data_IF_170650244657
#
_entry.id   IF_170650244657
#
_cell.length_a   1.000
_cell.length_b   1.000
_cell.length_c   1.000
_cell.angle_alpha   90.00
_cell.angle_beta   90.00
_cell.angle_gamma   90.00
#
_symmetry.space_group_name_H-M   'P 1'
#
loop_
_entity.id
_entity.type
_entity.pdbx_description
1 polymer ?
#
# COMPACT_ATOMS: atom_id res chain seq x y z
N UNK A 1 8.40 0.76 -20.22
CA UNK A 1 9.17 1.75 -19.45
C UNK A 1 8.03 2.71 -18.60
N UNK A 2 7.20 3.40 -19.09
CA UNK A 2 6.44 4.27 -18.20
C UNK A 2 5.68 3.44 -16.91
N UNK A 3 5.44 2.54 -17.10
CA UNK A 3 4.78 1.54 -15.61
C UNK A 3 5.54 1.41 -14.74
N UNK A 4 7.19 0.97 -14.64
CA UNK A 4 8.19 1.40 -13.73
C UNK A 4 8.53 2.40 -13.04
N UNK A 5 8.55 3.61 -14.13
CA UNK A 5 8.38 4.90 -13.59
C UNK A 5 7.18 5.32 -12.74
N UNK A 6 6.37 5.20 -12.99
CA UNK A 6 5.12 5.67 -12.80
C UNK A 6 5.27 4.95 -11.18
N UNK A 7 5.08 3.42 -10.66
CA UNK A 7 5.33 2.99 -10.08
C UNK A 7 6.15 3.42 -8.94
N UNK A 8 7.41 3.89 -9.03
CA UNK A 8 7.76 4.43 -8.48
C UNK A 8 7.96 5.71 -7.74
N UNK A 9 7.10 6.81 -8.46
CA UNK A 9 6.59 7.89 -8.44
C UNK A 9 5.82 7.60 -7.70
N UNK A 10 4.60 6.81 -6.97
CA UNK A 10 3.76 6.61 -6.58
C UNK A 10 3.52 6.02 -5.61
N UNK A 11 4.50 4.90 -5.39
CA UNK A 11 5.17 4.54 -4.12
C UNK A 11 6.05 5.41 -3.11
N UNK A 12 6.85 5.84 -3.69
CA UNK A 12 8.16 6.84 -3.44
C UNK A 12 7.21 7.88 -2.63
N UNK A 13 6.45 8.64 -3.19
CA UNK A 13 5.63 9.84 -2.92
C UNK A 13 6.46 11.02 -3.73
N UNK A 14 6.97 10.52 -4.62
CA UNK A 14 8.19 12.03 -5.57
C UNK A 14 7.11 12.07 -6.95
N UNK A 15 5.81 11.99 -6.91
CA UNK A 15 5.30 12.47 -8.01
C UNK A 15 4.97 14.06 -7.74
N UNK A 16 5.21 15.05 -8.43
CA UNK A 16 5.06 16.64 -8.01
C UNK A 16 3.95 16.95 -8.18
N UNK A 17 2.82 16.26 -9.33
CA UNK A 17 1.11 16.35 -9.07
C UNK A 17 0.46 14.98 -9.14
N UNK A 18 -0.35 14.83 -8.79
CA UNK A 18 -1.06 13.34 -9.12
C UNK A 18 -2.21 13.64 -10.22
N UNK A 19 -2.61 15.22 -10.14
CA UNK A 19 -3.62 15.83 -11.21
C UNK A 19 -2.68 15.41 -12.63
N UNK A 20 -1.18 15.72 -12.74
CA UNK A 20 -0.46 15.85 -13.91
C UNK A 20 -0.70 14.28 -14.59
N UNK A 21 -0.38 13.57 -13.61
CA UNK A 21 -0.18 11.97 -13.70
C UNK A 21 -1.91 11.07 -14.44
N UNK A 22 -2.62 11.51 -13.66
CA UNK A 22 -4.20 11.57 -13.80
C UNK A 22 -4.33 12.10 -15.47
N UNK A 23 -4.20 13.01 -16.03
CA UNK A 23 -3.81 13.39 -17.03
C UNK A 23 -2.99 13.20 -18.36
N UNK A 24 -1.82 13.15 -17.87
CA UNK A 24 -1.04 11.49 -18.71
C UNK A 24 -1.78 10.61 -19.41
N UNK A 25 -2.67 9.78 -18.39
CA UNK A 25 -3.07 8.65 -18.19
C UNK A 25 -4.45 8.63 -19.40
N UNK A 26 -5.04 9.96 -19.14
CA UNK A 26 -6.20 10.29 -20.03
C UNK A 26 -5.72 10.07 -21.41
N UNK A 27 -4.62 11.08 -21.51
CA UNK A 27 -3.76 11.55 -23.04
C UNK A 27 -3.41 9.52 -23.77
N UNK A 28 -2.84 8.98 -23.05
CA UNK A 28 -2.58 7.42 -23.63
C UNK A 28 -3.98 6.87 -23.43
N UNK A 29 -5.29 6.85 -22.68
CA UNK A 29 -6.25 6.09 -23.21
C UNK A 29 -7.19 6.80 -24.66
N UNK A 30 -6.96 8.23 -25.06
CA UNK A 30 -7.44 8.51 -25.84
C UNK A 30 -6.41 8.65 -27.19
N UNK A 31 -5.31 8.51 -27.15
CA UNK A 31 -4.47 7.90 -28.81
C UNK A 31 -3.82 6.38 -28.69
N UNK A 32 -4.08 5.50 -27.47
CA UNK A 32 -3.84 4.19 -27.54
C UNK A 32 -4.56 3.21 -26.90
N UNK A 33 -6.35 3.91 -26.78
CA UNK A 33 -7.74 3.20 -26.22
C UNK A 33 -7.23 2.55 -24.58
N UNK A 34 -8.27 2.18 -24.29
CA UNK A 34 -8.80 1.98 -22.83
C UNK A 34 -7.96 0.59 -22.66
N UNK A 35 -7.77 -0.13 -23.17
CA UNK A 35 -6.80 -1.70 -22.81
C UNK A 35 -5.14 -0.95 -22.36
N UNK A 36 -4.96 -0.19 -22.84
CA UNK A 36 -3.48 0.25 -22.74
C UNK A 36 -3.26 0.63 -21.46
N UNK A 37 -4.28 1.82 -20.73
CA UNK A 37 -4.14 2.50 -19.59
C UNK A 37 -4.65 1.31 -18.28
N UNK A 38 -5.32 0.32 -18.91
CA UNK A 38 -6.06 -0.62 -17.77
C UNK A 38 -5.70 -0.35 -16.56
N UNK A 39 -4.09 -1.03 -16.58
CA UNK A 39 -3.16 -1.44 -15.60
C UNK A 39 -2.92 0.03 -14.80
N UNK A 40 -2.60 0.68 -15.96
CA UNK A 40 -1.89 1.92 -14.91
C UNK A 40 -2.81 2.63 -14.08
N UNK A 41 -4.53 2.89 -14.54
CA UNK A 41 -5.87 3.44 -14.25
C UNK A 41 -5.87 2.44 -12.17
N UNK A 42 -5.75 0.87 -12.52
CA UNK A 42 -5.80 -0.08 -11.51
C UNK A 42 -4.40 0.60 -10.30
N UNK A 43 -3.26 1.03 -11.20
CA UNK A 43 -2.47 1.66 -10.06
C UNK A 43 -2.71 2.54 -8.77
N UNK A 44 -3.74 3.61 -9.46
CA UNK A 44 -4.49 4.74 -8.71
C UNK A 44 -5.10 4.11 -7.90
N UNK A 45 -6.20 3.25 -8.36
CA UNK A 45 -6.69 2.80 -7.28
C UNK A 45 -5.88 2.33 -6.37
N UNK A 46 -5.33 1.03 -6.33
CA UNK A 46 -4.60 0.53 -5.28
C UNK A 46 -3.86 1.88 -4.47
N UNK A 47 -3.39 2.86 -4.78
CA UNK A 47 -3.11 3.80 -3.92
C UNK A 47 -3.93 3.99 -3.18
N UNK A 48 -5.30 4.89 -3.81
CA UNK A 48 -7.07 5.22 -3.15
C UNK A 48 -6.59 4.05 -2.08
N UNK A 49 -7.33 3.16 -2.18
CA UNK A 49 -7.92 2.07 -1.05
C UNK A 49 -6.74 1.84 -0.70
N UNK A 50 -5.18 1.97 -1.01
CA UNK A 50 -4.68 1.96 0.30
C UNK A 50 -4.59 2.48 1.56
N UNK A 51 -4.36 4.12 1.27
CA UNK A 51 -4.87 5.38 1.87
C UNK A 51 -6.18 5.22 2.76
N UNK A 52 -7.31 4.75 2.65
CA UNK A 52 -8.63 4.13 3.14
C UNK A 52 -7.94 3.04 4.11
N UNK A 53 -7.72 1.92 3.72
CA UNK A 53 -6.92 1.33 4.37
C UNK A 53 -6.18 1.33 5.68
N UNK A 54 -5.07 2.11 5.43
CA UNK A 54 -3.98 2.93 6.21
C UNK A 54 -4.79 3.42 7.38
N UNK A 55 -6.40 4.43 7.22
CA UNK A 55 -7.25 5.22 7.76
C UNK A 55 -8.12 3.82 8.38
N UNK A 56 -8.22 3.06 8.14
CA UNK A 56 -9.07 2.00 9.23
C UNK A 56 -8.36 1.29 10.04
N UNK A 57 -6.87 1.10 9.55
CA UNK A 57 -5.84 0.25 10.50
C UNK A 57 -5.64 1.08 11.63
N UNK A 58 -5.48 2.63 11.32
CA UNK A 58 -5.06 3.62 12.19
C UNK A 58 -5.99 3.57 13.13
N UNK A 59 -7.29 3.38 13.08
CA UNK A 59 -8.61 3.91 13.52
C UNK A 59 -8.77 2.50 14.96
N UNK A 60 -8.34 1.36 14.11
CA UNK A 60 -8.64 0.30 15.28
C UNK A 60 -7.57 0.15 15.86
N UNK A 61 -6.03 0.58 15.94
CA UNK A 61 -5.14 0.62 16.41
C UNK A 61 -5.20 1.63 17.34
N UNK A 62 -5.99 2.73 17.85
CA UNK A 62 -6.06 3.66 18.26
C UNK A 62 -7.43 3.25 19.11
N UNK A 63 -8.71 2.78 18.88
CA UNK A 63 -9.45 1.82 19.72
C UNK A 63 -8.76 0.76 20.30
N UNK A 64 -7.60 0.17 20.34
CA UNK A 64 -7.57 -0.37 20.76
C UNK A 64 -6.57 -0.46 22.00
N UNK A 65 -5.91 0.10 21.87
CA UNK A 65 -4.45 1.42 22.81
C UNK A 65 -5.64 1.96 23.79
N UNK A 66 -6.67 3.13 23.60
CA UNK A 66 -7.60 3.21 24.44
C UNK A 66 -8.46 2.62 25.19
N UNK A 67 -8.07 0.98 25.14
CA UNK A 67 -8.39 0.15 26.30
C UNK A 67 -7.32 -0.82 27.07
N UNK A 68 -6.51 -0.20 26.72
CA UNK A 68 -4.80 -1.02 27.23
C UNK A 68 -4.07 0.35 28.66
N UNK A 69 -4.81 1.83 27.77
CA UNK A 69 -4.33 2.83 28.83
C UNK A 69 -4.81 2.73 30.37
N UNK A 70 -5.82 1.33 30.41
CA UNK A 70 -6.24 1.65 31.94
C UNK A 70 -5.64 0.78 32.58
N UNK A 71 -4.38 -0.17 32.06
CA UNK A 71 -3.46 -0.78 32.99
C UNK A 71 -2.20 -0.51 32.68
N UNK A 72 -2.07 1.02 32.39
CA UNK A 72 -1.04 1.38 32.98
C UNK A 72 0.60 1.66 31.71
N UNK A 73 0.46 0.57 30.74
CA UNK A 73 1.83 0.57 30.15
C UNK A 73 1.78 2.16 29.10
N UNK A 74 3.11 2.19 28.55
CA UNK A 74 3.02 3.12 27.21
C UNK A 74 3.02 3.04 26.39
N UNK A 75 2.13 3.03 25.41
CA UNK A 75 1.74 2.37 24.09
C UNK A 75 3.23 2.48 23.49
N UNK A 76 3.89 1.21 22.97
CA UNK A 76 4.60 1.93 21.87
C UNK A 76 4.56 2.29 20.47
N UNK A 77 4.82 3.08 20.41
CA UNK A 77 3.82 3.83 18.88
C UNK A 77 4.92 3.80 17.39
N UNK A 78 4.52 2.68 16.97
CA UNK A 78 5.42 2.68 15.60
C UNK A 78 3.95 3.41 14.61
N UNK A 79 4.57 4.93 13.64
CA UNK A 79 3.55 5.27 12.76
C UNK A 79 3.93 4.42 11.36
N UNK A 80 2.86 3.02 11.36
CA UNK A 80 2.89 2.05 10.14
C UNK A 80 1.98 2.48 9.01
N UNK A 81 2.59 2.80 7.50
CA UNK A 81 1.20 2.80 6.68
C UNK A 81 1.93 1.90 5.56
N UNK A 82 1.28 1.33 5.15
CA UNK A 82 1.15 0.11 4.04
C UNK A 82 0.28 0.77 2.79
N UNK A 83 1.52 -0.05 1.64
CA UNK A 83 0.54 0.17 0.08
C UNK A 83 0.39 -0.61 -0.08
N UNK A 84 -1.34 -1.74 -0.56
CA UNK A 84 -1.58 -2.95 -0.71
C UNK A 84 -1.77 -2.36 -2.33
N UNK A 85 -1.14 -3.65 -3.12
CA UNK A 85 -1.09 -3.25 -4.50
C UNK A 85 -1.55 -4.43 -5.45
N UNK A 86 -2.68 -4.62 -6.39
CA UNK A 86 -2.72 -5.67 -6.93
C UNK A 86 -1.74 -6.20 -8.26
N UNK A 87 -1.14 -7.26 -7.70
CA UNK A 87 -0.41 -7.96 -8.52
C UNK A 87 -0.10 -7.80 -10.15
N UNK A 88 -1.38 -7.70 -10.66
CA UNK A 88 -1.30 -7.76 -12.18
C UNK A 88 -1.16 -6.31 -12.54
N UNK A 89 -1.62 -5.27 -11.79
CA UNK A 89 -1.13 -3.94 -12.34
C UNK A 89 0.02 -3.40 -12.15
N UNK A 90 1.12 -3.94 -11.65
CA UNK A 90 2.32 -3.43 -10.83
C UNK A 90 3.24 -4.26 -11.60
N UNK A 91 4.24 -3.32 -11.70
CA UNK A 91 5.47 -4.52 -11.95
C UNK A 91 5.88 -5.70 -11.15
N UNK A 92 6.51 -6.54 -11.87
CA UNK A 92 6.53 -7.62 -11.15
C UNK A 92 8.35 -7.39 -10.03
N UNK A 93 8.45 -7.39 -8.95
CA UNK A 93 8.79 -7.08 -7.99
C UNK A 93 10.03 -8.39 -7.54
N UNK A 94 11.11 -8.20 -7.50
CA UNK A 94 11.53 -9.94 -7.25
C UNK A 94 11.65 -9.75 -5.48
N UNK A 95 10.88 -11.01 -4.55
CA UNK A 95 11.25 -11.23 -3.71
C UNK A 95 12.61 -11.44 -3.49
N UNK A 96 12.89 -10.58 -2.03
CA UNK A 96 14.49 -10.43 -1.63
C UNK A 96 13.94 -10.84 0.20
N UNK A 97 15.05 -12.10 0.48
CA UNK A 97 15.35 -12.23 1.88
C UNK A 97 15.67 -11.24 2.44
N UNK A 98 15.37 -10.28 3.61
CA UNK A 98 15.68 -9.38 4.47
C UNK A 98 15.30 -9.95 5.72
N UNK A 99 16.39 -10.01 6.45
CA UNK A 99 16.69 -9.50 7.59
C UNK A 99 15.54 -8.71 8.54
N UNK A 100 14.66 -8.59 8.96
CA UNK A 100 13.77 -7.74 9.46
C UNK A 100 13.63 -7.97 11.05
N UNK A 101 14.00 -6.52 11.80
CA UNK A 101 13.79 -6.53 13.25
C UNK A 101 12.45 -7.15 13.71
N UNK A 102 12.27 -8.09 14.82
CA UNK A 102 11.31 -8.30 15.47
C UNK A 102 10.01 -7.81 15.37
N UNK A 103 10.29 -6.33 15.84
CA UNK A 103 9.25 -5.04 16.08
C UNK A 103 8.81 -4.97 14.76
N UNK A 104 9.63 -5.10 13.56
CA UNK A 104 8.64 -5.40 11.99
C UNK A 104 7.78 -6.27 12.13
N UNK A 105 8.29 -7.60 11.94
CA UNK A 105 7.56 -8.36 12.02
C UNK A 105 6.29 -8.65 12.86
N UNK A 106 5.95 -8.06 13.46
CA UNK A 106 5.08 -8.03 14.99
C UNK A 106 4.23 -6.70 14.11
N UNK A 107 4.59 -6.24 13.61
CA UNK A 107 3.72 -4.93 12.95
C UNK A 107 3.10 -5.71 11.55
N UNK A 108 3.90 -6.34 10.67
CA UNK A 108 4.07 -6.93 9.00
C UNK A 108 2.33 -8.19 9.92
N UNK A 109 2.70 -8.97 10.68
CA UNK A 109 1.48 -9.72 11.05
C UNK A 109 0.59 -8.83 11.71
N UNK A 110 0.16 -8.28 12.35
CA UNK A 110 -1.03 -7.40 13.08
C UNK A 110 -1.64 -6.44 11.72
N UNK A 111 -0.94 -6.07 11.16
CA UNK A 111 -1.48 -5.74 9.93
C UNK A 111 -2.12 -7.22 8.74
N UNK A 112 -1.00 -7.51 8.64
CA UNK A 112 -1.65 -9.35 7.97
C UNK A 112 -3.00 -9.79 8.43
N UNK A 113 -3.52 -9.70 10.21
CA UNK A 113 -4.64 -10.06 10.62
C UNK A 113 -5.61 -9.01 10.39
N UNK A 114 -5.09 -8.08 10.53
CA UNK A 114 -6.54 -6.89 10.00
C UNK A 114 -7.03 -7.15 8.67
N UNK A 115 -5.73 -7.11 7.09
CA UNK A 115 -6.61 -7.04 6.57
C UNK A 115 -6.91 -8.66 5.72
N UNK A 116 -6.28 -9.51 6.62
CA UNK A 116 -7.60 -11.03 6.15
C UNK A 116 -8.78 -11.30 6.80
N UNK A 117 -8.87 -10.56 8.38
CA UNK A 117 -10.17 -10.40 8.70
C UNK A 117 -11.22 -9.62 8.19
N UNK A 118 -11.26 -8.82 6.59
CA UNK A 118 -12.16 -8.01 6.38
C UNK A 118 -11.74 -8.93 4.73
N UNK A 119 -10.68 -9.98 4.47
CA UNK A 119 -10.47 -10.14 2.94
C UNK A 119 -9.95 -11.72 3.12
N UNK A 120 -11.05 -12.59 3.58
CA UNK A 120 -10.02 -13.98 3.80
C UNK A 120 -9.99 -14.79 2.51
N UNK A 121 -10.61 -14.49 1.27
CA UNK A 121 -10.03 -15.08 0.06
C UNK A 121 -8.82 -14.80 -0.41
N UNK A 122 -7.71 -13.72 0.16
CA UNK A 122 -6.83 -13.06 -0.60
C UNK A 122 -5.39 -13.82 0.18
N UNK A 123 -4.57 -13.57 -0.61
CA UNK A 123 -2.69 -13.96 0.03
C UNK A 123 -1.96 -12.61 0.03
N UNK A 124 -1.09 -12.05 1.27
CA UNK A 124 -0.88 -11.08 1.21
C UNK A 124 0.82 -11.63 0.88
N UNK A 125 1.53 -10.69 0.24
CA UNK A 125 3.17 -10.74 -0.36
C UNK A 125 3.80 -9.71 0.21
N UNK A 126 4.79 -9.35 1.43
CA UNK A 126 5.70 -8.39 1.80
C UNK A 126 6.74 -8.19 0.65
N UNK A 127 6.99 -6.80 0.58
CA UNK A 127 7.85 -6.55 -0.87
C UNK A 127 8.67 -5.54 -0.50
N UNK A 128 9.64 -5.65 0.64
CA UNK A 128 10.37 -5.20 1.45
C UNK A 128 11.53 -4.15 0.35
N UNK A 129 11.82 -4.34 -0.74
CA UNK A 129 12.54 -3.75 -1.69
C UNK A 129 11.89 -2.60 -2.26
N UNK A 130 10.75 -1.92 -1.77
CA UNK A 130 9.58 -1.11 -2.12
C UNK A 130 9.48 -0.12 -1.29
N UNK A 131 10.06 -0.25 -0.16
CA UNK A 131 10.30 -0.03 1.24
C UNK A 131 9.31 -0.22 2.77
#
# INVERSE_FOLDING_TARGET
FYKKDLAKRLLVGKSASIDAEKSMISKFKHECGSEFTSKLEGMFKDIELSKDFNAMYKQQVVNRQTSDLQNGDQPFFIDLSVNILTMSNWPTYQVSDVIMPSDMIKLQDDFTRFYLSKYASKKLQWQPVLG
#
